data_IF_364825669820
#
_entry.id   IF_364825669820
#
_cell.length_a   1.000
_cell.length_b   1.000
_cell.length_c   1.000
_cell.angle_alpha   90.00
_cell.angle_beta   90.00
_cell.angle_gamma   90.00
#
_symmetry.space_group_name_H-M   'P 1'
#
loop_
_entity.id
_entity.type
_entity.pdbx_description
1 polymer ?
#
# COMPACT_ATOMS: atom_id res chain seq x y z
N UNK A 1 26.84 5.57 13.17
CA UNK A 1 26.74 7.00 13.84
C UNK A 1 26.53 5.89 15.10
N UNK A 2 27.42 6.91 16.69
CA UNK A 2 27.13 6.75 18.02
C UNK A 2 25.77 6.76 18.62
N UNK A 3 25.12 5.94 18.68
CA UNK A 3 23.69 5.82 19.28
C UNK A 3 23.28 5.34 20.75
N UNK A 4 23.25 5.75 21.27
CA UNK A 4 22.66 5.28 22.89
C UNK A 4 21.20 4.64 22.96
N UNK A 5 20.55 3.19 23.39
CA UNK A 5 19.76 3.11 23.81
C UNK A 5 19.28 3.05 25.21
N UNK A 6 18.41 3.68 25.65
CA UNK A 6 17.74 3.77 27.16
C UNK A 6 16.69 2.69 27.08
N UNK A 7 16.79 1.74 28.19
CA UNK A 7 15.42 0.84 28.13
C UNK A 7 13.93 1.47 29.24
N UNK A 8 13.16 1.30 28.92
CA UNK A 8 12.25 1.46 29.83
C UNK A 8 11.10 0.12 29.73
N UNK A 9 11.09 -0.07 30.70
CA UNK A 9 10.08 -1.40 30.57
C UNK A 9 8.81 -1.22 31.91
N UNK A 10 7.88 -1.58 31.11
CA UNK A 10 6.25 -1.37 31.80
C UNK A 10 5.61 -2.37 31.89
N UNK A 11 4.43 -3.02 32.54
CA UNK A 11 3.90 -4.24 32.52
C UNK A 11 3.48 -4.78 30.77
N UNK A 12 3.08 -3.83 29.90
CA UNK A 12 2.94 -4.75 28.96
C UNK A 12 3.71 -3.89 27.74
N UNK A 13 4.73 -2.81 28.05
CA UNK A 13 5.46 -2.60 26.63
C UNK A 13 7.19 -2.44 26.64
N UNK A 14 7.66 -3.19 26.10
CA UNK A 14 8.99 -2.65 26.03
C UNK A 14 9.63 -1.23 25.43
N UNK A 15 10.45 -0.56 26.20
CA UNK A 15 10.68 0.51 25.18
C UNK A 15 12.10 0.93 24.91
N UNK A 16 12.55 0.94 23.87
CA UNK A 16 14.05 1.43 23.52
C UNK A 16 14.13 2.49 23.14
N UNK A 17 14.61 3.86 23.70
CA UNK A 17 14.80 5.05 23.53
C UNK A 17 16.05 5.38 22.25
N UNK A 18 16.29 5.65 21.39
CA UNK A 18 17.29 5.87 20.79
C UNK A 18 17.82 7.39 20.60
N UNK A 19 18.68 7.39 20.87
CA UNK A 19 19.67 9.31 21.18
C UNK A 19 20.17 9.26 19.60
N UNK A 20 19.01 9.59 19.05
CA UNK A 20 19.45 9.93 17.02
C UNK A 20 19.02 10.96 16.58
N UNK A 21 19.88 11.34 15.65
CA UNK A 21 19.25 12.88 14.85
C UNK A 21 17.93 12.37 14.36
N UNK A 22 17.04 13.36 13.92
CA UNK A 22 15.46 13.54 13.54
C UNK A 22 15.95 12.91 11.91
N UNK A 23 16.93 13.44 11.13
CA UNK A 23 17.15 12.89 9.88
C UNK A 23 17.59 11.24 9.94
N UNK A 24 18.06 11.23 10.80
CA UNK A 24 18.41 9.54 10.93
C UNK A 24 17.40 9.00 11.70
N UNK A 25 16.10 9.33 12.08
CA UNK A 25 14.95 8.84 12.93
C UNK A 25 14.19 8.74 11.66
N UNK A 26 14.10 9.53 10.79
CA UNK A 26 13.34 9.37 9.96
C UNK A 26 13.94 8.21 8.92
N UNK A 27 15.01 8.09 8.34
CA UNK A 27 15.43 7.05 7.61
C UNK A 27 14.63 5.39 8.30
N UNK A 28 14.58 5.44 9.27
CA UNK A 28 14.43 4.45 10.43
C UNK A 28 12.61 4.34 10.41
N UNK A 29 11.87 5.49 10.84
CA UNK A 29 10.71 4.93 10.05
C UNK A 29 10.39 4.82 9.05
N UNK A 30 10.61 5.09 8.06
CA UNK A 30 10.70 5.50 6.07
C UNK A 30 10.69 3.90 5.86
N UNK A 31 11.50 2.97 6.33
CA UNK A 31 11.92 1.77 6.18
C UNK A 31 11.58 0.62 6.99
N UNK A 32 10.79 -0.45 6.89
CA UNK A 32 10.94 -1.70 7.03
C UNK A 32 11.74 -2.05 8.36
N UNK A 33 12.11 -1.95 9.31
CA UNK A 33 13.31 -2.33 10.08
C UNK A 33 12.93 -3.32 11.07
N UNK A 34 14.06 -4.45 11.40
CA UNK A 34 14.57 -4.82 12.68
C UNK A 34 15.06 -4.83 13.43
N UNK A 35 15.33 -5.08 14.97
CA UNK A 35 16.05 -5.20 15.64
C UNK A 35 16.74 -6.69 15.83
N UNK A 36 18.13 -6.67 16.40
CA UNK A 36 18.70 -7.79 16.13
C UNK A 36 19.83 -7.32 17.31
N UNK A 37 20.71 -8.65 18.16
CA UNK A 37 21.99 -8.68 18.35
C UNK A 37 23.29 -8.34 17.62
N UNK A 38 23.80 -8.18 17.83
CA UNK A 38 25.08 -8.04 16.88
C UNK A 38 26.40 -7.36 17.65
N UNK A 39 27.05 -8.27 17.88
CA UNK A 39 28.37 -8.32 18.60
C UNK A 39 28.05 -8.08 19.92
N UNK A 40 28.18 -7.12 20.93
CA UNK A 40 27.85 -6.55 22.16
C UNK A 40 26.84 -5.41 22.26
N UNK A 41 25.87 -5.16 21.02
CA UNK A 41 24.91 -4.23 20.71
C UNK A 41 23.59 -4.48 20.33
N UNK A 42 23.00 -3.77 20.33
CA UNK A 42 21.07 -4.10 19.43
C UNK A 42 21.79 -3.07 17.92
N UNK A 43 21.46 -3.98 17.23
CA UNK A 43 21.43 -3.37 15.70
C UNK A 43 20.02 -3.03 15.08
N UNK A 44 20.09 -1.75 14.64
CA UNK A 44 18.22 -1.25 14.33
C UNK A 44 18.99 -1.87 12.62
N UNK A 45 18.07 -2.84 11.67
CA UNK A 45 18.36 -3.00 10.11
C UNK A 45 17.70 -2.85 9.14
N UNK A 46 17.57 -2.22 8.22
CA UNK A 46 17.13 -2.22 7.01
C UNK A 46 16.58 -3.44 6.50
N UNK A 47 15.04 -3.91 6.14
CA UNK A 47 14.57 -4.90 5.38
C UNK A 47 14.99 -5.21 3.77
N UNK A 48 14.62 -3.75 3.56
CA UNK A 48 14.72 -3.54 1.75
C UNK A 48 16.11 -3.80 2.03
N UNK A 49 17.35 -3.19 2.09
CA UNK A 49 18.77 -3.14 1.63
C UNK A 49 19.61 -4.29 2.49
N UNK A 50 19.06 -4.56 4.26
CA UNK A 50 20.04 -5.78 4.70
C UNK A 50 21.16 -4.58 5.49
N UNK A 51 20.93 -3.54 5.33
CA UNK A 51 22.16 -2.46 5.94
C UNK A 51 21.45 -2.87 7.57
N UNK A 52 22.62 -2.43 8.16
CA UNK A 52 22.59 -2.05 9.56
C UNK A 52 22.40 -0.06 9.43
N UNK A 53 21.22 0.13 10.40
CA UNK A 53 21.10 1.76 9.55
C UNK A 53 22.18 2.17 11.15
N UNK A 54 21.73 1.88 12.55
CA UNK A 54 22.42 2.30 13.62
C UNK A 54 22.59 1.29 14.60
N UNK A 55 23.49 1.56 15.55
CA UNK A 55 23.64 0.28 16.91
C UNK A 55 23.93 0.91 17.71
N UNK A 56 23.25 0.21 19.05
CA UNK A 56 23.03 1.03 20.49
C UNK A 56 23.77 0.01 21.32
N UNK A 57 24.70 0.17 21.68
CA UNK A 57 25.39 -0.30 23.10
C UNK A 57 24.12 -0.41 24.24
N UNK A 58 24.43 -1.52 24.88
CA UNK A 58 22.79 -1.83 25.98
C UNK A 58 23.28 -2.33 27.18
N UNK A 59 23.06 -2.68 28.24
CA UNK A 59 23.08 -2.93 29.60
C UNK A 59 23.07 -4.31 29.78
N UNK A 60 23.88 -5.37 30.12
CA UNK A 60 23.50 -6.79 30.39
C UNK A 60 22.30 -7.35 30.70
N UNK A 61 21.65 -6.20 30.95
CA UNK A 61 19.90 -6.47 31.87
C UNK A 61 18.99 -6.90 30.37
N UNK A 62 19.48 -6.15 28.91
CA UNK A 62 18.35 -6.11 28.25
C UNK A 62 18.54 -8.03 27.75
N UNK A 63 19.01 -8.63 27.77
CA UNK A 63 18.89 -9.93 27.11
C UNK A 63 17.79 -10.87 28.17
N UNK A 64 17.90 -9.93 29.33
CA UNK A 64 17.32 -11.16 30.33
C UNK A 64 15.15 -10.36 30.18
N UNK A 65 15.32 -9.08 29.49
CA UNK A 65 14.23 -8.40 29.57
C UNK A 65 13.30 -8.83 27.83
N UNK A 66 13.95 -8.62 27.06
CA UNK A 66 13.40 -9.46 26.35
C UNK A 66 13.53 -10.39 25.51
N UNK A 67 13.80 -11.54 26.52
CA UNK A 67 13.04 -12.64 26.72
C UNK A 67 11.89 -12.99 26.87
N UNK A 68 11.15 -11.52 26.96
CA UNK A 68 9.87 -11.48 27.89
C UNK A 68 9.03 -11.49 25.88
N UNK A 69 7.49 -11.91 26.30
CA UNK A 69 6.69 -12.19 25.72
C UNK A 69 6.11 -10.64 24.83
N UNK A 70 6.37 -9.22 25.75
CA UNK A 70 6.42 -7.71 25.61
C UNK A 70 5.91 -7.49 24.27
N UNK A 71 5.47 -6.78 23.08
CA UNK A 71 6.08 -5.61 22.37
C UNK A 71 6.92 -5.06 22.54
N UNK A 72 7.70 -4.67 21.37
CA UNK A 72 8.93 -3.98 21.68
C UNK A 72 8.12 -2.35 20.77
N UNK A 73 8.81 -1.62 21.36
CA UNK A 73 8.30 -0.29 20.52
C UNK A 73 9.96 0.28 20.69
N UNK A 74 10.23 1.05 19.51
CA UNK A 74 11.52 1.99 19.49
C UNK A 74 10.93 3.83 19.15
N UNK A 75 11.56 4.45 20.15
CA UNK A 75 11.60 5.90 19.83
C UNK A 75 12.80 6.52 19.49
N UNK A 76 12.43 7.88 18.97
CA UNK A 76 13.74 8.75 19.59
C UNK A 76 13.67 9.58 20.52
N UNK A 77 15.01 9.49 21.37
CA UNK A 77 14.80 10.38 22.51
C UNK A 77 14.79 11.96 22.13
N UNK A 78 13.59 12.93 22.56
CA UNK A 78 13.21 13.74 22.38
C UNK A 78 13.29 14.78 23.69
N UNK A 79 15.22 14.96 24.65
CA UNK A 79 14.76 15.88 25.74
C UNK A 79 14.02 15.21 26.61
N UNK A 80 13.67 16.51 27.93
CA UNK A 80 13.08 16.29 29.04
C UNK A 80 11.40 15.88 28.96
N UNK A 81 10.87 15.86 27.56
CA UNK A 81 9.89 16.00 27.64
C UNK A 81 9.17 14.35 27.32
N UNK A 82 7.54 14.71 28.13
CA UNK A 82 7.02 12.97 28.08
C UNK A 82 7.22 12.33 26.46
N UNK A 83 7.25 10.93 26.52
CA UNK A 83 7.40 10.73 24.79
C UNK A 83 5.65 10.61 24.85
N UNK A 84 5.91 11.17 23.65
CA UNK A 84 4.75 11.29 22.63
C UNK A 84 4.50 9.96 21.73
N UNK A 85 3.30 9.31 21.84
CA UNK A 85 3.05 7.82 21.48
C UNK A 85 2.81 8.01 19.49
N UNK A 86 2.87 9.28 19.21
CA UNK A 86 3.17 9.54 17.37
C UNK A 86 4.43 9.25 17.13
N UNK A 87 5.87 8.85 17.79
CA UNK A 87 7.08 8.50 17.59
C UNK A 87 7.24 7.06 17.66
N UNK A 88 6.23 6.36 18.21
CA UNK A 88 6.86 5.07 18.69
C UNK A 88 6.35 3.90 17.13
N UNK A 89 7.59 3.34 17.41
CA UNK A 89 7.79 2.16 16.30
C UNK A 89 7.68 0.74 16.94
N UNK A 90 6.44 0.40 16.80
CA UNK A 90 6.03 -1.41 17.32
C UNK A 90 6.54 -1.87 16.74
N UNK A 91 7.17 -3.34 17.16
CA UNK A 91 8.25 -4.98 16.85
C UNK A 91 6.87 -5.82 17.49
N UNK A 92 6.72 -6.05 17.37
CA UNK A 92 5.78 -7.98 17.63
C UNK A 92 6.52 -9.11 17.75
N UNK A 93 7.57 -8.59 16.44
CA UNK A 93 8.41 -10.27 15.77
C UNK A 93 9.32 -10.30 17.18
N UNK A 94 9.50 -11.93 16.97
CA UNK A 94 10.71 -12.29 17.89
C UNK A 94 12.24 -11.76 17.24
N UNK A 95 12.81 -11.76 18.11
CA UNK A 95 14.16 -10.97 17.46
C UNK A 95 15.04 -11.95 17.85
N UNK A 96 16.35 -11.67 17.11
CA UNK A 96 17.30 -12.82 17.57
C UNK A 96 18.29 -11.95 18.32
N UNK A 97 18.16 -12.15 19.72
CA UNK A 97 19.33 -12.33 20.62
C UNK A 97 20.23 -12.53 21.07
N UNK A 98 21.28 -13.64 20.23
CA UNK A 98 22.48 -14.16 20.55
C UNK A 98 23.10 -13.50 19.64
N UNK A 99 22.89 -13.08 18.66
CA UNK A 99 24.15 -12.52 17.40
C UNK A 99 24.53 -13.16 16.05
N UNK A 100 24.19 -14.03 16.27
CA UNK A 100 24.15 -15.37 15.17
C UNK A 100 23.37 -14.78 14.29
N UNK A 101 22.19 -14.51 14.33
CA UNK A 101 21.13 -14.12 13.23
C UNK A 101 22.11 -12.88 12.04
N UNK A 102 22.91 -11.90 12.75
CA UNK A 102 23.85 -10.94 12.00
C UNK A 102 24.90 -11.75 11.81
N UNK A 103 25.65 -12.45 11.91
CA UNK A 103 27.03 -13.42 11.57
C UNK A 103 26.28 -14.38 10.38
N UNK A 104 25.37 -14.79 9.76
CA UNK A 104 24.19 -16.11 9.46
C UNK A 104 24.09 -14.43 8.15
N UNK A 105 23.76 -13.33 8.17
CA UNK A 105 23.35 -12.57 6.86
C UNK A 105 25.04 -12.29 6.47
N UNK A 106 25.66 -11.87 7.00
CA UNK A 106 27.43 -11.34 7.38
C UNK A 106 27.61 -12.69 6.42
N UNK A 107 27.85 -13.63 6.53
CA UNK A 107 28.25 -15.13 5.81
C UNK A 107 27.76 -15.22 4.40
N UNK A 108 26.36 -15.03 4.40
CA UNK A 108 25.44 -15.39 3.23
C UNK A 108 25.81 -14.45 2.35
N UNK A 109 26.11 -13.09 2.90
CA UNK A 109 26.66 -12.17 2.02
C UNK A 109 27.87 -12.25 0.92
N UNK A 110 28.85 -12.84 2.08
CA UNK A 110 30.11 -13.19 1.17
C UNK A 110 30.16 -14.73 0.51
N UNK A 111 29.03 -14.75 0.68
CA UNK A 111 28.94 -16.33 -0.52
C UNK A 111 29.37 -17.03 0.24
N UNK A 112 29.46 -17.49 2.08
CA UNK A 112 29.89 -18.69 2.66
C UNK A 112 28.39 -19.36 2.97
N UNK A 113 27.70 -19.75 2.40
CA UNK A 113 26.52 -20.45 2.75
C UNK A 113 26.25 -21.83 3.50
N UNK A 114 27.81 -22.29 4.00
CA UNK A 114 28.02 -23.30 5.19
C UNK A 114 28.07 -22.59 6.46
N UNK A 115 28.76 -21.57 6.79
CA UNK A 115 28.20 -20.43 7.73
C UNK A 115 27.33 -20.39 8.11
N UNK A 116 26.60 -19.25 7.54
CA UNK A 116 24.97 -19.04 6.58
C UNK A 116 24.40 -20.15 7.67
N UNK A 117 24.39 -21.03 7.09
CA UNK A 117 23.39 -21.97 7.18
C UNK A 117 23.61 -22.84 9.11
N UNK A 118 24.72 -23.12 9.53
CA UNK A 118 25.01 -23.10 10.63
C UNK A 118 24.69 -22.02 11.65
N UNK A 119 24.84 -20.98 11.63
CA UNK A 119 24.49 -19.46 12.45
C UNK A 119 23.38 -19.51 12.31
N UNK A 120 22.17 -19.64 11.17
CA UNK A 120 20.94 -19.45 11.30
C UNK A 120 20.15 -21.12 12.04
N UNK A 121 20.91 -22.15 12.39
CA UNK A 121 20.70 -23.07 12.91
C UNK A 121 20.87 -22.93 14.51
N UNK A 122 22.01 -22.02 14.92
CA UNK A 122 22.17 -21.22 16.12
C UNK A 122 20.87 -20.61 16.86
N UNK A 123 20.73 -19.92 15.70
CA UNK A 123 19.26 -19.07 16.09
C UNK A 123 18.02 -19.65 16.26
N UNK A 124 17.57 -21.00 15.74
CA UNK A 124 16.31 -21.96 15.77
C UNK A 124 16.87 -22.18 17.05
N UNK A 125 17.80 -22.72 17.34
CA UNK A 125 17.70 -23.47 18.64
C UNK A 125 18.04 -22.56 19.88
N UNK A 126 18.39 -21.50 19.79
CA UNK A 126 18.25 -20.83 20.65
C UNK A 126 16.36 -19.75 21.05
N UNK A 127 15.75 -19.93 19.58
CA UNK A 127 14.56 -19.45 19.46
C UNK A 127 13.90 -20.19 18.60
N UNK A 128 12.87 -21.10 18.13
CA UNK A 128 12.96 -21.69 17.08
C UNK A 128 11.50 -20.53 16.26
N UNK A 129 10.81 -19.45 17.23
CA UNK A 129 10.10 -19.04 16.70
C UNK A 129 10.20 -17.85 16.19
N UNK A 130 11.62 -17.27 16.05
CA UNK A 130 12.31 -15.91 14.85
C UNK A 130 12.16 -16.83 13.38
N UNK A 131 10.99 -16.54 13.33
CA UNK A 131 10.51 -16.77 11.81
C UNK A 131 11.74 -16.45 10.40
N UNK A 132 12.02 -15.05 10.56
CA UNK A 132 12.81 -14.62 9.83
C UNK A 132 14.01 -15.41 9.33
N UNK A 133 14.49 -16.03 10.09
CA UNK A 133 15.41 -17.06 10.01
C UNK A 133 15.25 -18.06 8.93
N UNK A 134 14.36 -18.51 9.09
CA UNK A 134 13.88 -19.65 7.93
C UNK A 134 13.91 -19.15 6.80
N UNK A 135 13.51 -17.77 6.55
CA UNK A 135 13.30 -17.28 5.15
C UNK A 135 14.75 -17.63 4.45
N UNK A 136 15.79 -16.66 5.28
CA UNK A 136 17.37 -16.95 4.86
C UNK A 136 17.70 -17.99 5.03
N UNK A 137 17.22 -19.26 5.84
CA UNK A 137 18.11 -20.50 5.69
C UNK A 137 17.26 -21.17 4.88
N UNK A 138 16.48 -21.42 3.62
CA UNK A 138 15.65 -21.62 3.42
C UNK A 138 16.39 -21.16 1.95
N UNK A 139 16.88 -20.21 1.54
CA UNK A 139 17.33 -19.36 0.75
C UNK A 139 18.97 -20.11 0.10
N UNK A 140 18.98 -20.17 1.56
CA UNK A 140 21.23 -20.50 1.59
C UNK A 140 20.75 -22.43 1.10
N UNK A 141 19.73 -22.81 1.89
CA UNK A 141 19.47 -24.67 1.44
C UNK A 141 18.86 -24.56 -0.54
N UNK A 142 18.50 -23.35 -0.99
CA UNK A 142 17.71 -23.53 -2.37
C UNK A 142 19.32 -23.18 -3.04
N UNK A 143 20.34 -22.53 -2.79
CA UNK A 143 21.74 -22.18 -3.75
C UNK A 143 22.30 -23.86 -3.46
N UNK A 144 22.23 -24.37 -2.48
CA UNK A 144 23.31 -25.59 -2.58
C UNK A 144 22.19 -26.47 -2.40
N UNK A 145 21.29 -26.26 -3.75
CA UNK A 145 20.12 -27.38 -4.10
C UNK A 145 19.40 -28.71 -3.25
N UNK A 146 19.31 -28.09 -1.94
CA UNK A 146 18.45 -28.74 -0.92
C UNK A 146 17.27 -28.38 -0.78
N UNK A 147 16.64 -28.81 -2.02
CA UNK A 147 14.97 -28.38 -2.28
C UNK A 147 13.87 -28.15 -1.25
N UNK A 148 14.45 -29.90 -1.00
CA UNK A 148 13.36 -30.13 0.13
C UNK A 148 14.02 -29.43 1.44
N UNK A 149 15.06 -29.24 2.19
CA UNK A 149 14.87 -28.67 3.48
C UNK A 149 14.37 -27.14 3.11
N UNK A 150 14.51 -26.61 1.72
CA UNK A 150 14.32 -25.34 1.22
C UNK A 150 12.78 -24.87 1.37
N UNK A 151 12.32 -25.44 1.07
CA UNK A 151 10.77 -26.01 1.31
C UNK A 151 9.97 -25.81 2.55
N UNK A 152 10.66 -26.65 3.44
CA UNK A 152 10.17 -26.69 4.79
C UNK A 152 10.60 -25.42 5.59
N UNK A 153 11.86 -24.78 5.40
CA UNK A 153 12.61 -23.56 5.96
C UNK A 153 11.58 -22.40 5.30
N UNK A 154 11.19 -22.40 4.06
CA UNK A 154 9.78 -21.38 3.75
C UNK A 154 8.41 -21.46 3.90
N UNK A 155 7.90 -22.70 4.52
CA UNK A 155 6.86 -22.84 5.09
C UNK A 155 7.09 -22.72 6.73
N UNK A 156 8.01 -23.08 7.69
CA UNK A 156 8.15 -22.37 8.61
C UNK A 156 8.47 -20.66 8.22
N UNK A 157 8.96 -20.39 7.84
CA UNK A 157 9.09 -18.43 7.43
C UNK A 157 7.45 -18.62 7.43
N UNK A 158 6.55 -18.93 6.61
CA UNK A 158 5.29 -18.41 6.60
C UNK A 158 4.78 -18.67 8.27
N UNK A 159 4.66 -19.67 8.60
CA UNK A 159 4.31 -19.82 9.96
C UNK A 159 4.60 -18.82 10.75
N UNK A 160 5.85 -18.50 11.17
CA UNK A 160 6.36 -17.80 12.15
C UNK A 160 6.53 -15.98 11.96
N UNK A 161 6.64 -15.99 11.00
CA UNK A 161 6.43 -14.54 9.96
C UNK A 161 5.39 -14.36 9.31
N UNK A 162 4.19 -14.81 9.48
CA UNK A 162 3.10 -15.10 8.27
C UNK A 162 2.38 -13.34 8.21
N UNK A 163 2.57 -12.29 8.66
CA UNK A 163 2.48 -10.71 8.57
C UNK A 163 3.27 -10.20 7.54
N UNK A 164 4.51 -10.83 6.99
CA UNK A 164 5.64 -10.20 6.12
C UNK A 164 5.28 -10.77 4.57
N UNK A 165 5.50 -9.83 3.90
CA UNK A 165 5.29 -9.98 2.41
C UNK A 165 6.00 -11.24 1.83
N UNK A 166 8.01 -10.70 1.94
CA UNK A 166 8.78 -11.64 1.81
C UNK A 166 9.19 -13.04 1.85
N UNK A 167 8.31 -13.67 3.17
CA UNK A 167 7.85 -14.82 3.53
C UNK A 167 7.33 -15.54 2.49
N UNK A 168 6.33 -14.85 1.81
CA UNK A 168 5.24 -16.00 0.87
C UNK A 168 5.68 -15.23 -0.03
N UNK A 169 6.69 -14.35 -0.68
CA UNK A 169 7.11 -14.40 -1.91
C UNK A 169 8.48 -15.37 -2.31
N UNK A 170 8.92 -15.32 -1.52
CA UNK A 170 10.21 -16.08 -1.19
C UNK A 170 9.25 -17.70 -1.78
N UNK A 171 8.73 -17.94 -0.68
CA UNK A 171 8.06 -19.33 -1.09
C UNK A 171 7.24 -19.29 -2.40
N UNK A 172 7.01 -18.02 -2.84
CA UNK A 172 6.43 -18.40 -4.13
C UNK A 172 7.49 -18.48 -5.22
N UNK A 173 8.52 -17.72 -5.30
CA UNK A 173 10.08 -17.80 -6.18
C UNK A 173 10.05 -19.14 -6.16
N UNK A 174 10.56 -19.61 -4.86
CA UNK A 174 10.74 -21.33 -4.36
C UNK A 174 9.68 -21.99 -5.74
N UNK A 175 8.29 -21.70 -5.59
CA UNK A 175 7.60 -22.65 -5.83
C UNK A 175 7.68 -22.52 -7.48
N UNK A 176 8.16 -21.13 -8.19
CA UNK A 176 8.13 -20.72 -9.35
C UNK A 176 9.85 -21.45 -10.30
N UNK A 177 10.62 -21.80 -9.21
CA UNK A 177 11.81 -22.35 -9.47
C UNK A 177 11.96 -23.50 -9.82
N UNK A 178 10.88 -24.19 -9.18
CA UNK A 178 10.59 -25.95 -9.10
C UNK A 178 9.22 -26.19 -10.23
N UNK A 179 9.03 -25.07 -10.69
CA UNK A 179 7.95 -25.40 -11.95
C UNK A 179 6.44 -25.58 -11.66
N UNK A 180 6.12 -25.23 -10.25
CA UNK A 180 4.57 -25.25 -9.94
C UNK A 180 3.92 -23.89 -9.72
N UNK A 181 4.24 -23.05 -11.04
CA UNK A 181 3.84 -22.05 -11.42
C UNK A 181 2.40 -21.70 -10.74
N UNK A 182 1.57 -22.75 -11.27
CA UNK A 182 0.12 -22.05 -10.11
C UNK A 182 0.13 -21.99 -8.43
N UNK A 183 0.79 -22.81 -8.26
CA UNK A 183 1.13 -22.81 -6.90
C UNK A 183 1.73 -21.30 -6.42
N UNK A 184 2.77 -21.30 -7.27
CA UNK A 184 3.66 -20.02 -6.84
C UNK A 184 2.84 -18.69 -6.90
N UNK A 185 2.05 -18.65 -7.87
CA UNK A 185 0.52 -17.05 -7.77
C UNK A 185 -0.14 -17.14 -6.94
N UNK A 186 -0.10 -18.57 -6.06
CA UNK A 186 -1.39 -18.87 -4.33
C UNK A 186 -0.45 -18.18 -3.72
N UNK A 187 1.26 -18.31 -3.18
CA UNK A 187 1.80 -17.20 -2.99
C UNK A 187 1.93 -16.21 -2.94
N UNK A 188 2.04 -15.41 -4.20
CA UNK A 188 2.04 -14.00 -4.64
C UNK A 188 0.94 -13.25 -4.40
N UNK A 189 -0.05 -14.20 -4.57
CA UNK A 189 -1.45 -13.65 -3.82
C UNK A 189 -1.02 -13.30 -2.31
N UNK A 190 -0.97 -14.04 -1.30
CA UNK A 190 -0.97 -14.26 -0.78
C UNK A 190 0.13 -12.90 0.41
N UNK A 191 1.44 -12.75 -0.41
CA UNK A 191 2.36 -11.67 -0.23
C UNK A 191 1.27 -10.31 -0.47
N UNK A 192 0.90 -10.43 -1.39
CA UNK A 192 0.04 -9.16 -1.28
C UNK A 192 -1.21 -8.66 -0.75
N UNK A 193 -1.65 -9.57 0.18
CA UNK A 193 -2.71 -9.43 0.98
C UNK A 193 -1.89 -8.66 2.28
N UNK A 194 -0.65 -9.20 2.52
CA UNK A 194 -0.04 -8.29 3.57
C UNK A 194 0.21 -7.26 3.35
N UNK A 195 0.61 -6.93 1.77
CA UNK A 195 1.36 -5.93 1.53
C UNK A 195 1.05 -5.34 -0.06
N UNK A 196 0.01 -4.66 -0.04
CA UNK A 196 -0.42 -4.88 -1.65
C UNK A 196 0.54 -4.05 -2.44
N UNK A 197 1.17 -3.26 -2.21
CA UNK A 197 2.72 -2.52 -3.04
C UNK A 197 3.56 -3.08 -2.69
N UNK A 198 4.01 -4.76 -2.45
CA UNK A 198 5.22 -5.44 -2.11
C UNK A 198 5.12 -5.67 -3.62
N UNK A 199 6.54 -4.78 -4.31
CA UNK A 199 6.98 -5.11 -5.90
C UNK A 199 7.25 -6.31 -6.56
N UNK A 200 8.34 -7.26 -5.68
CA UNK A 200 8.63 -8.55 -6.54
C UNK A 200 7.27 -9.26 -6.09
N UNK A 201 6.40 -9.19 -5.42
CA UNK A 201 5.04 -10.12 -5.80
C UNK A 201 4.16 -9.19 -6.68
N UNK A 202 3.95 -8.01 -6.84
CA UNK A 202 3.22 -7.14 -8.00
C UNK A 202 3.71 -7.33 -9.19
N UNK A 203 5.53 -7.44 -9.37
CA UNK A 203 6.08 -7.64 -11.13
C UNK A 203 5.97 -9.29 -11.47
N UNK A 204 6.15 -9.81 -10.25
CA UNK A 204 5.91 -11.44 -10.98
C UNK A 204 4.37 -11.98 -11.14
N UNK A 205 3.18 -11.69 -10.35
CA UNK A 205 2.19 -11.74 -10.40
C UNK A 205 1.28 -11.43 -12.04
N UNK A 206 2.32 -10.24 -12.61
CA UNK A 206 1.85 -9.78 -14.06
C UNK A 206 2.30 -10.02 -14.84
N UNK A 207 3.22 -10.03 -14.75
CA UNK A 207 4.29 -10.88 -15.66
C UNK A 207 3.74 -12.26 -15.81
N UNK A 208 3.02 -13.06 -14.96
CA UNK A 208 2.67 -14.48 -15.46
C UNK A 208 1.25 -14.16 -15.78
N UNK A 209 0.21 -12.82 -15.56
CA UNK A 209 -0.64 -12.59 -16.65
C UNK A 209 0.01 -12.28 -18.17
N UNK A 210 0.32 -11.49 -17.97
CA UNK A 210 1.44 -11.43 -19.28
C UNK A 210 1.86 -12.90 -20.17
N UNK A 211 2.32 -13.53 -19.95
CA UNK A 211 3.12 -14.47 -20.16
C UNK A 211 2.39 -15.65 -20.65
N UNK A 212 1.01 -15.90 -19.97
CA UNK A 212 0.01 -16.68 -20.00
C UNK A 212 -1.03 -16.47 -20.99
N UNK A 213 -0.90 -15.22 -20.98
CA UNK A 213 -2.35 -14.25 -22.20
C UNK A 213 -3.88 -14.49 -20.97
N UNK A 214 -3.41 -14.04 -20.30
CA UNK A 214 -4.91 -13.97 -19.16
C UNK A 214 -4.54 -12.22 -18.91
N UNK A 215 -4.22 -11.29 -20.18
CA UNK A 215 -4.72 -10.14 -19.81
C UNK A 215 -5.97 -9.69 -19.77
N UNK A 216 -7.22 -10.50 -19.79
CA UNK A 216 -8.27 -9.89 -19.76
C UNK A 216 -8.93 -10.14 -18.22
N UNK A 217 -7.85 -11.04 -17.57
CA UNK A 217 -8.28 -10.65 -16.13
C UNK A 217 -8.27 -9.41 -15.50
N UNK A 218 -9.58 -8.92 -14.88
CA UNK A 218 -9.52 -7.52 -14.10
C UNK A 218 -8.21 -7.24 -13.03
N UNK A 219 -7.58 -7.92 -12.61
CA UNK A 219 -6.94 -7.98 -11.72
C UNK A 219 -5.46 -7.44 -12.35
N UNK A 220 -4.99 -7.93 -13.93
CA UNK A 220 -3.84 -7.72 -14.33
C UNK A 220 -3.86 -5.90 -14.41
N UNK A 221 -4.88 -5.23 -14.54
CA UNK A 221 -5.25 -4.00 -15.14
C UNK A 221 -4.81 -3.32 -13.48
N UNK A 222 -5.70 -3.91 -12.27
CA UNK A 222 -5.53 -3.35 -11.11
C UNK A 222 -3.72 -3.41 -10.82
N UNK A 223 -3.38 -4.42 -11.48
CA UNK A 223 -1.94 -4.48 -10.53
C UNK A 223 -0.87 -3.50 -11.54
N UNK A 224 -0.88 -3.99 -12.65
CA UNK A 224 -0.60 -2.54 -13.89
C UNK A 224 -0.83 -1.43 -13.13
N UNK A 225 -1.59 -1.16 -13.26
CA UNK A 225 -2.37 0.22 -12.63
C UNK A 225 -1.02 0.76 -11.16
N UNK A 226 -1.28 0.01 -10.40
CA UNK A 226 -0.37 -0.47 -9.05
C UNK A 226 1.19 0.36 -9.62
N UNK A 227 1.46 -0.72 -10.49
CA UNK A 227 2.59 -0.83 -11.18
C UNK A 227 3.57 0.58 -11.63
N UNK A 228 2.53 1.12 -12.55
CA UNK A 228 2.33 2.18 -13.56
C UNK A 228 2.69 4.03 -12.56
N UNK A 229 1.84 3.32 -10.86
CA UNK A 229 1.54 4.79 -10.29
C UNK A 229 2.92 4.87 -8.79
N UNK A 230 3.25 3.71 -9.11
CA UNK A 230 4.52 3.44 -7.24
C UNK A 230 5.76 3.04 -8.16
N UNK A 231 5.45 2.45 -9.20
CA UNK A 231 7.36 2.15 -9.76
C UNK A 231 7.73 2.29 -11.11
N UNK A 232 6.97 3.09 -11.19
CA UNK A 232 7.50 4.02 -13.14
C UNK A 232 8.56 4.25 -13.77
N UNK A 233 9.16 4.36 -12.28
CA UNK A 233 10.74 4.82 -12.24
C UNK A 233 11.88 3.56 -12.66
N UNK A 234 11.08 2.45 -12.59
CA UNK A 234 12.07 1.31 -12.65
C UNK A 234 11.88 0.63 -14.54
N UNK A 235 13.30 0.79 -14.32
CA UNK A 235 13.36 0.19 -16.28
C UNK A 235 12.81 -1.42 -16.19
N UNK A 236 12.49 -1.89 -15.35
CA UNK A 236 11.49 -3.44 -15.13
C UNK A 236 10.36 -3.28 -15.79
N UNK A 237 9.64 -1.87 -14.90
CA UNK A 237 8.25 -1.76 -14.91
C UNK A 237 8.03 -1.06 -16.29
N UNK A 238 8.86 0.11 -16.77
CA UNK A 238 8.25 0.17 -17.97
C UNK A 238 8.36 -0.53 -19.32
N UNK A 239 9.44 -1.65 -19.28
CA UNK A 239 9.18 -2.42 -19.96
C UNK A 239 7.96 -3.35 -20.19
N UNK A 240 7.92 -3.55 -19.00
CA UNK A 240 6.69 -4.80 -18.47
C UNK A 240 5.44 -4.24 -18.87
N UNK A 241 5.09 -2.81 -18.75
CA UNK A 241 3.72 -1.73 -19.40
C UNK A 241 4.12 -1.49 -21.19
N UNK A 242 5.10 -1.11 -21.51
CA UNK A 242 4.95 -1.23 -22.83
C UNK A 242 4.80 -2.64 -23.49
N UNK A 243 5.49 -3.78 -23.03
CA UNK A 243 4.84 -5.35 -23.78
C UNK A 243 3.14 -5.33 -23.12
N UNK A 244 2.89 -5.20 -22.28
CA UNK A 244 1.30 -4.98 -21.87
C UNK A 244 0.69 -4.12 -22.84
N UNK A 245 0.79 -3.14 -23.24
CA UNK A 245 0.22 -2.42 -24.27
C UNK A 245 0.25 -3.00 -25.48
N UNK A 246 1.29 -3.29 -26.07
CA UNK A 246 1.74 -4.01 -27.32
C UNK A 246 0.77 -5.02 -27.44
N UNK A 247 0.91 -6.01 -26.15
CA UNK A 247 -0.26 -7.67 -26.20
C UNK A 247 -1.80 -7.09 -26.30
N UNK A 248 -1.61 -6.05 -26.12
CA UNK A 248 -3.15 -4.92 -25.91
C UNK A 248 -3.87 -4.48 -27.21
N UNK A 249 -2.71 -4.67 -28.37
CA UNK A 249 -2.78 -3.83 -29.28
C UNK A 249 -3.15 -1.97 -29.64
N UNK A 250 -2.39 -1.85 -28.29
CA UNK A 250 -2.46 -0.27 -27.76
C UNK A 250 -1.31 0.25 -27.68
N UNK A 251 -1.38 2.01 -28.05
CA UNK A 251 -0.05 2.58 -28.30
C UNK A 251 0.05 2.68 -25.98
N UNK A 252 1.28 3.09 -25.94
CA UNK A 252 1.71 3.48 -24.40
C UNK A 252 0.94 3.87 -23.74
N UNK A 253 0.76 5.00 -24.85
CA UNK A 253 0.09 6.55 -24.51
C UNK A 253 -1.45 5.92 -23.55
N UNK A 254 -2.52 5.29 -25.07
CA UNK A 254 -3.58 4.38 -24.95
C UNK A 254 -3.51 3.70 -23.76
N UNK A 255 -2.79 2.71 -23.62
CA UNK A 255 -2.79 2.14 -22.39
C UNK A 255 -2.89 2.50 -20.69
N UNK A 256 -1.79 3.69 -20.92
CA UNK A 256 -1.71 4.55 -19.50
C UNK A 256 -3.25 5.09 -19.40
N UNK A 257 -3.44 5.51 -20.33
CA UNK A 257 -4.75 6.09 -20.53
C UNK A 257 -5.76 5.23 -19.96
N UNK A 258 -6.06 4.14 -20.17
CA UNK A 258 -6.87 3.33 -19.89
C UNK A 258 -7.12 2.67 -18.63
N UNK A 259 -5.56 2.42 -17.92
CA UNK A 259 -5.54 2.04 -16.89
C UNK A 259 -5.97 3.18 -15.79
N UNK A 260 -5.84 4.86 -16.20
CA UNK A 260 -6.20 5.89 -15.24
C UNK A 260 -7.86 5.69 -15.40
N UNK A 261 -8.31 5.49 -17.16
CA UNK A 261 -9.66 5.89 -16.86
C UNK A 261 -10.40 4.55 -16.05
N UNK A 262 -10.34 3.09 -15.87
CA UNK A 262 -10.76 2.56 -15.52
C UNK A 262 -11.50 2.19 -13.80
N UNK A 263 -9.71 2.33 -13.54
CA UNK A 263 -10.14 2.96 -11.92
C UNK A 263 -10.39 4.20 -10.93
N UNK A 264 -10.49 4.68 -12.24
CA UNK A 264 -11.43 6.31 -10.99
C UNK A 264 -10.47 6.51 -10.02
N UNK A 265 -11.11 7.23 -9.35
CA UNK A 265 -10.03 7.66 -8.08
C UNK A 265 -9.26 6.86 -7.80
N UNK A 266 -9.02 5.40 -7.67
CA UNK A 266 -8.16 5.18 -7.33
C UNK A 266 -6.76 4.90 -8.63
N UNK A 267 -7.04 5.57 -9.25
CA UNK A 267 -5.54 6.05 -10.14
C UNK A 267 -5.43 7.64 -9.87
N UNK A 268 -6.02 8.00 -8.86
CA UNK A 268 -5.91 9.52 -8.37
C UNK A 268 -4.06 8.80 -7.61
N UNK A 269 -3.11 9.82 -8.06
CA UNK A 269 -1.61 9.82 -7.53
C UNK A 269 -1.58 10.16 -5.85
N UNK A 270 -2.26 11.03 -5.52
CA UNK A 270 -2.00 11.18 -4.08
C UNK A 270 -2.99 10.56 -3.54
N UNK A 271 -3.74 9.87 -3.92
CA UNK A 271 -4.31 8.18 -3.51
C UNK A 271 -3.82 7.25 -2.61
N UNK A 272 -2.91 7.00 -4.07
CA UNK A 272 -1.68 5.87 -4.17
C UNK A 272 -0.85 6.06 -3.35
N UNK A 273 -0.23 7.32 -3.66
CA UNK A 273 1.03 7.83 -2.47
C UNK A 273 0.17 7.24 -1.06
N UNK A 274 -1.03 7.80 -0.31
CA UNK A 274 -1.45 7.88 1.20
C UNK A 274 -1.40 6.45 0.92
N UNK A 275 -2.21 5.52 0.32
CA UNK A 275 -2.11 3.76 0.53
C UNK A 275 -1.30 3.29 0.32
N UNK A 276 0.55 3.43 -0.24
CA UNK A 276 1.23 2.95 -0.28
C UNK A 276 1.96 3.52 0.87
N UNK A 277 1.94 4.49 1.64
CA UNK A 277 2.61 4.92 3.10
C UNK A 277 1.85 4.63 4.42
N UNK A 278 0.64 4.23 4.22
CA UNK A 278 -0.48 3.43 5.40
C UNK A 278 0.33 2.04 5.01
N UNK A 279 0.19 1.47 3.98
CA UNK A 279 0.79 -0.16 4.21
C UNK A 279 2.21 0.05 4.83
N UNK A 280 3.01 1.05 3.69
CA UNK A 280 4.53 0.83 4.68
C UNK A 280 4.45 1.20 6.21
N UNK A 281 3.64 1.92 6.84
CA UNK A 281 3.40 2.16 8.20
C UNK A 281 3.00 1.23 9.12
N UNK A 282 1.79 0.37 8.52
CA UNK A 282 1.49 -0.89 9.35
C UNK A 282 2.76 -1.42 9.24
N UNK A 283 3.21 -2.15 8.19
CA UNK A 283 4.00 -3.09 7.87
C UNK A 283 5.45 -2.53 9.01
N UNK A 284 5.75 -1.48 9.13
CA UNK A 284 7.45 -0.98 9.92
C UNK A 284 6.29 -1.03 11.49
N UNK A 285 5.28 -0.81 11.61
CA UNK A 285 4.29 -0.53 13.03
C UNK A 285 4.51 0.93 12.99
N UNK A 286 4.50 1.69 12.24
CA UNK A 286 4.62 2.81 12.47
C UNK A 286 2.95 3.43 12.40
N UNK A 287 2.17 2.56 13.54
CA UNK A 287 0.86 2.89 13.54
C UNK A 287 0.18 4.22 13.64
N UNK A 288 0.56 5.40 14.39
CA UNK A 288 0.77 6.72 14.37
C UNK A 288 0.50 7.27 13.01
N UNK A 289 1.60 7.56 12.45
CA UNK A 289 1.65 7.84 11.31
C UNK A 289 1.06 7.19 9.98
N UNK A 290 0.34 5.83 10.08
CA UNK A 290 -0.32 5.28 9.42
C UNK A 290 -1.75 5.55 9.47
N UNK A 291 -2.42 5.65 10.86
CA UNK A 291 -3.44 6.28 11.27
C UNK A 291 -3.66 7.91 10.53
N UNK A 292 -2.62 8.21 10.80
CA UNK A 292 -2.82 10.22 10.15
C UNK A 292 -2.95 9.95 8.75
N UNK A 293 -2.41 9.00 7.87
CA UNK A 293 -2.46 9.55 6.48
C UNK A 293 -3.81 8.67 6.30
N UNK A 294 -4.52 7.64 6.99
CA UNK A 294 -6.04 7.20 7.02
C UNK A 294 -7.04 8.35 7.11
N UNK A 295 -6.61 8.78 7.93
CA UNK A 295 -8.05 9.82 8.34
C UNK A 295 -7.56 10.77 7.59
N UNK A 296 -6.27 11.76 6.32
CA UNK A 296 -6.31 12.54 5.54
C UNK A 296 -7.15 12.01 4.22
N UNK A 297 -6.61 10.36 3.89
CA UNK A 297 -7.30 9.84 2.91
C UNK A 297 -8.52 9.76 3.03
N UNK A 298 -9.18 10.01 4.24
CA UNK A 298 -10.51 9.46 4.44
C UNK A 298 -11.60 11.08 4.00
N UNK A 299 -10.50 12.04 5.01
CA UNK A 299 -10.94 13.48 4.64
C UNK A 299 -10.86 14.30 3.16
N UNK A 300 -9.95 13.29 2.84
CA UNK A 300 -9.90 13.89 0.87
C UNK A 300 -10.79 13.10 -0.22
N UNK A 301 -11.59 12.57 0.15
CA UNK A 301 -12.56 11.08 -0.19
C UNK A 301 -13.98 12.05 -0.07
N UNK A 302 -14.34 12.96 0.50
CA UNK A 302 -16.52 13.07 0.65
C UNK A 302 -16.69 13.32 -0.34
N UNK A 303 -17.93 12.90 -0.72
CA UNK A 303 -18.66 13.75 -1.43
C UNK A 303 -18.46 13.23 -3.16
N UNK A 304 -17.58 12.44 -3.18
CA UNK A 304 -17.27 11.73 -4.45
C UNK A 304 -17.54 10.67 -4.85
N UNK A 305 -16.82 10.20 -6.34
CA UNK A 305 -17.95 8.81 -6.68
C UNK A 305 -16.25 7.77 -6.11
N UNK A 306 -16.57 6.88 -5.76
CA UNK A 306 -15.58 6.24 -5.06
C UNK A 306 -14.96 6.23 -3.89
N UNK A 307 -15.92 6.66 -2.61
CA UNK A 307 -15.40 7.18 -1.36
C UNK A 307 -15.71 5.70 -0.71
N UNK A 308 -16.75 4.91 -1.19
CA UNK A 308 -16.91 4.12 -0.83
C UNK A 308 -16.13 3.07 -0.73
N UNK A 309 -15.56 2.59 -1.73
CA UNK A 309 -13.92 2.00 -2.15
C UNK A 309 -12.95 2.06 -1.33
N UNK A 310 -12.49 3.69 -1.00
CA UNK A 310 -11.71 3.81 0.15
C UNK A 310 -11.71 3.62 1.26
N UNK A 311 -13.21 3.58 1.72
CA UNK A 311 -13.84 3.46 3.05
C UNK A 311 -13.70 1.83 3.30
N UNK A 312 -13.93 0.50 2.12
CA UNK A 312 -13.90 -0.35 1.93
C UNK A 312 -12.49 -1.18 2.15
N UNK A 313 -11.58 -0.33 1.46
CA UNK A 313 -10.15 -0.78 1.74
C UNK A 313 -9.41 -0.35 2.96
N UNK A 314 -10.06 1.13 3.84
CA UNK A 314 -9.48 1.35 4.97
C UNK A 314 -9.91 0.29 5.90
N UNK A 315 -11.07 -0.23 5.91
CA UNK A 315 -11.49 -1.50 6.82
C UNK A 315 -10.54 -2.15 7.50
N UNK A 316 -9.96 -3.12 6.38
CA UNK A 316 -9.21 -4.56 7.24
C UNK A 316 -7.92 -3.70 7.10
N UNK A 317 -7.26 -2.35 7.06
CA UNK A 317 -6.12 -2.24 7.56
C UNK A 317 -6.42 -1.72 9.23
N UNK A 318 -7.73 -1.15 9.24
CA UNK A 318 -8.07 -0.30 10.86
C UNK A 318 -7.84 -1.82 11.59
N UNK A 319 -8.53 -2.59 11.08
CA UNK A 319 -9.08 -3.74 11.64
C UNK A 319 -7.73 -4.68 12.10
N UNK A 320 -6.40 -4.82 11.26
CA UNK A 320 -4.97 -5.21 11.70
C UNK A 320 -4.13 -4.47 12.21
N UNK A 321 -4.79 -2.69 12.64
CA UNK A 321 -3.72 -2.07 13.68
C UNK A 321 -4.62 -2.99 15.14
N UNK A 322 -6.28 -2.63 15.01
CA UNK A 322 -6.71 -2.66 15.98
C UNK A 322 -6.54 -3.12 17.04
N UNK A 323 -6.48 -4.99 16.71
CA UNK A 323 -6.64 -6.35 16.54
C UNK A 323 -5.01 -6.68 17.63
N UNK A 324 -3.88 -5.62 17.43
CA UNK A 324 -2.80 -5.68 17.89
C UNK A 324 -2.49 -5.18 19.70
N UNK A 325 -3.96 -4.20 19.56
CA UNK A 325 -3.68 -3.75 21.44
C UNK A 325 -4.86 -4.23 21.86
N UNK A 326 -4.72 -4.12 23.22
CA UNK A 326 -5.65 -4.72 23.74
C UNK A 326 -6.78 -3.45 23.80
N UNK A 327 -8.26 -3.75 24.48
CA UNK A 327 -9.29 -3.08 24.61
C UNK A 327 -9.10 -1.95 25.28
N UNK A 328 -8.52 -2.11 26.34
CA UNK A 328 -8.07 -0.56 27.29
C UNK A 328 -6.57 -0.13 27.21
N UNK A 329 -6.24 -0.37 25.62
CA UNK A 329 -5.04 0.97 25.34
C UNK A 329 -4.86 2.30 24.80
N UNK A 330 -4.58 3.03 25.45
CA UNK A 330 -4.59 4.51 25.67
C UNK A 330 -3.55 4.89 24.76
N UNK A 331 -3.56 5.17 23.46
CA UNK A 331 -2.93 5.42 22.27
C UNK A 331 -3.82 6.58 21.80
N UNK A 332 -3.78 7.74 21.71
CA UNK A 332 -4.21 8.85 20.51
C UNK A 332 -4.33 8.52 19.17
N UNK A 333 -3.44 7.40 18.25
CA UNK A 333 -3.93 6.68 17.14
C UNK A 333 -4.94 5.77 17.38
N UNK A 334 -5.23 4.77 18.51
CA UNK A 334 -6.16 3.95 18.22
C UNK A 334 -7.83 4.75 18.56
N UNK A 335 -7.73 6.02 19.37
CA UNK A 335 -9.03 6.63 19.18
C UNK A 335 -9.23 7.31 17.88
N UNK A 336 -7.86 7.83 16.81
CA UNK A 336 -8.22 8.55 15.70
C UNK A 336 -8.60 7.19 14.97
N UNK A 337 -8.45 5.81 14.84
CA UNK A 337 -8.75 4.58 14.14
C UNK A 337 -10.39 4.07 14.59
N UNK A 338 -10.80 4.78 16.05
CA UNK A 338 -12.18 3.76 16.27
C UNK A 338 -13.09 4.71 15.62
N UNK A 339 -12.95 5.67 15.93
CA UNK A 339 -14.08 7.00 15.12
C UNK A 339 -13.20 6.92 13.88
N UNK A 340 -12.63 6.81 13.20
CA UNK A 340 -12.37 6.18 11.04
C UNK A 340 -13.27 5.16 10.99
N UNK A 341 -13.24 4.53 11.50
CA UNK A 341 -13.85 2.44 11.92
C UNK A 341 -15.56 2.90 11.85
N UNK A 342 -15.99 3.73 12.76
CA UNK A 342 -17.14 4.31 12.76
C UNK A 342 -18.01 4.60 11.43
N UNK A 343 -17.18 5.71 10.61
CA UNK A 343 -17.09 6.06 9.46
C UNK A 343 -17.02 5.37 8.34
N UNK A 344 -16.41 3.81 8.38
CA UNK A 344 -16.34 2.91 7.69
C UNK A 344 -16.85 2.17 7.86
N UNK A 345 -18.13 2.04 8.63
CA UNK A 345 -18.98 1.15 8.45
C UNK A 345 -19.79 0.96 7.64
N UNK A 346 -20.28 -0.62 7.09
CA UNK A 346 -21.36 -1.31 6.15
C UNK A 346 -22.42 -0.24 6.09
N UNK A 347 -23.22 -0.09 5.49
CA UNK A 347 -24.69 0.57 6.04
C UNK A 347 -25.53 -0.75 6.42
N UNK A 348 -26.03 -0.89 7.57
CA UNK A 348 -26.90 -1.50 7.93
C UNK A 348 -27.97 -2.20 7.05
N UNK A 349 -27.82 -3.50 6.57
CA UNK A 349 -28.58 -4.42 5.62
C UNK A 349 -30.29 -4.26 5.63
N UNK A 350 -30.69 -3.23 5.70
CA UNK A 350 -31.95 -3.42 5.43
C UNK A 350 -32.50 -2.33 4.49
N UNK A 351 -32.00 -3.15 2.65
CA UNK A 351 -32.85 -3.38 2.04
C UNK A 351 -31.68 -3.73 0.57
N UNK A 352 -32.86 -4.46 -0.24
CA UNK A 352 -32.35 -4.94 -1.32
C UNK A 352 -31.29 -4.31 -2.01
N UNK A 353 -30.01 -4.52 -2.62
CA UNK A 353 -29.49 -3.98 -3.44
C UNK A 353 -29.84 -3.12 -4.49
N UNK A 354 -29.63 -1.50 -4.41
CA UNK A 354 -29.69 -0.83 -5.29
C UNK A 354 -28.67 0.11 -4.53
N UNK A 355 -27.53 0.59 -5.65
CA UNK A 355 -26.66 1.86 -5.45
C UNK A 355 -27.68 2.93 -6.02
N UNK A 356 -27.08 4.04 -4.87
CA UNK A 356 -28.06 5.33 -4.80
C UNK A 356 -26.95 5.59 -6.09
N UNK A 357 -28.79 6.33 -7.28
CA UNK A 357 -27.99 6.38 -8.67
C UNK A 357 -27.58 7.91 -8.47
N UNK A 358 -26.73 7.90 -9.35
CA UNK A 358 -25.33 9.15 -9.79
C UNK A 358 -26.20 10.00 -9.42
N UNK A 359 -25.69 11.32 -9.20
CA UNK A 359 -26.03 12.56 -8.52
C UNK A 359 -25.71 13.62 -9.44
N UNK A 360 -26.42 14.66 -10.02
CA UNK A 360 -25.64 15.58 -9.83
C UNK A 360 -24.78 16.50 -10.12
N UNK A 361 -24.40 16.45 -8.57
CA UNK A 361 -23.01 16.58 -7.46
C UNK A 361 -21.93 15.79 -7.82
N UNK A 362 -22.47 14.45 -7.39
CA UNK A 362 -21.17 13.65 -7.88
C UNK A 362 -20.77 13.74 -9.33
N UNK A 363 -21.22 13.78 -10.14
CA UNK A 363 -21.45 14.26 -11.84
C UNK A 363 -20.28 15.53 -11.86
N UNK A 364 -21.00 16.40 -11.30
CA UNK A 364 -20.03 17.91 -11.23
C UNK A 364 -18.55 17.45 -10.07
N UNK A 365 -18.93 16.46 -9.46
CA UNK A 365 -17.55 16.14 -9.07
C UNK A 365 -16.62 15.90 -10.05
N UNK A 366 -16.59 14.86 -10.27
CA UNK A 366 -16.14 14.05 -11.48
C UNK A 366 -15.81 14.81 -12.34
N UNK A 367 -16.26 15.68 -13.11
CA UNK A 367 -15.72 17.18 -13.78
C UNK A 367 -15.02 18.49 -13.33
N UNK A 368 -15.00 18.50 -11.51
CA UNK A 368 -13.74 19.29 -11.64
C UNK A 368 -12.95 18.65 -11.39
N UNK A 369 -12.39 17.37 -10.77
CA UNK A 369 -11.61 16.59 -11.13
C UNK A 369 -10.44 16.74 -12.20
N UNK A 370 -11.44 16.36 -13.33
CA UNK A 370 -10.99 16.32 -14.51
C UNK A 370 -10.07 17.34 -15.66
N UNK A 371 -11.22 18.84 -14.97
CA UNK A 371 -10.87 20.05 -15.53
C UNK A 371 -9.48 20.64 -14.49
N UNK A 372 -9.28 20.28 -13.33
CA UNK A 372 -8.27 20.71 -12.24
C UNK A 372 -6.89 20.01 -12.56
N UNK A 373 -6.82 18.74 -13.04
CA UNK A 373 -5.61 17.12 -13.26
C UNK A 373 -4.53 18.20 -13.52
N UNK A 374 -4.56 19.02 -14.72
CA UNK A 374 -3.11 19.58 -15.09
C UNK A 374 -2.83 20.72 -14.29
N UNK A 375 -3.83 20.78 -13.16
CA UNK A 375 -3.47 22.55 -12.27
C UNK A 375 -3.61 23.82 -12.81
N UNK A 376 -4.18 23.72 -14.29
CA UNK A 376 -4.20 24.95 -14.98
C UNK A 376 -5.42 25.15 -15.37
N UNK A 377 -6.81 25.66 -14.93
CA UNK A 377 -7.78 25.99 -15.32
C UNK A 377 -8.26 27.08 -16.74
N UNK A 378 -8.17 26.33 -18.14
CA UNK A 378 -8.23 27.08 -19.20
C UNK A 378 -10.17 28.18 -19.06
N UNK A 379 -9.76 29.29 -20.27
CA UNK A 379 -11.09 30.25 -20.27
C UNK A 379 -12.22 29.30 -20.84
N UNK A 380 -12.14 27.74 -21.48
CA UNK A 380 -13.33 27.31 -21.90
C UNK A 380 -13.58 26.57 -21.01
N UNK A 381 -12.77 25.85 -19.95
CA UNK A 381 -13.15 25.52 -18.97
C UNK A 381 -13.65 25.94 -17.68
N UNK A 382 -13.51 27.17 -17.98
CA UNK A 382 -14.09 28.03 -16.46
C UNK A 382 -16.09 28.38 -17.61
N UNK A 383 -16.09 28.25 -18.20
CA UNK A 383 -17.21 28.57 -19.00
C UNK A 383 -17.93 27.35 -18.89
N UNK A 384 -17.05 26.35 -18.78
CA UNK A 384 -17.83 24.65 -19.26
C UNK A 384 -18.45 24.44 -17.51
N UNK A 385 -17.31 25.07 -16.47
CA UNK A 385 -17.65 24.71 -15.11
C UNK A 385 -18.94 25.77 -15.01
N UNK A 386 -18.79 26.69 -15.15
CA UNK A 386 -20.22 27.93 -15.11
C UNK A 386 -21.53 27.07 -15.17
N UNK A 387 -21.07 26.52 -16.64
CA UNK A 387 -22.63 26.05 -17.28
C UNK A 387 -23.26 25.30 -16.90
N UNK A 388 -22.02 24.09 -16.37
CA UNK A 388 -22.63 22.91 -15.51
C UNK A 388 -23.06 23.16 -14.37
N UNK A 389 -22.43 23.67 -13.52
CA UNK A 389 -22.61 24.34 -12.22
C UNK A 389 -24.11 24.36 -12.20
N UNK A 390 -24.55 25.18 -12.78
CA UNK A 390 -26.14 26.21 -13.19
C UNK A 390 -26.82 24.72 -13.67
N UNK A 391 -26.30 24.49 -14.64
CA UNK A 391 -27.15 23.14 -15.54
C UNK A 391 -27.79 22.00 -14.46
N UNK A 392 -26.88 21.71 -13.42
CA UNK A 392 -27.17 20.69 -12.30
C UNK A 392 -27.92 21.48 -11.17
N UNK A 393 -27.80 22.73 -11.05
CA UNK A 393 -28.13 23.48 -9.79
C UNK A 393 -27.50 23.14 -8.27
N UNK A 394 -26.14 22.94 -8.69
CA UNK A 394 -25.02 22.89 -7.58
C UNK A 394 -24.54 24.50 -6.89
N UNK A 395 -25.45 24.37 -6.08
CA UNK A 395 -25.05 25.75 -4.57
C UNK A 395 -23.65 25.85 -4.31
N UNK A 396 -23.51 27.16 -4.57
CA UNK A 396 -22.46 28.25 -4.12
C UNK A 396 -21.00 27.44 -3.17
N UNK A 397 -22.03 26.97 -2.09
CA UNK A 397 -21.00 26.13 -0.67
C UNK A 397 -21.10 24.92 -0.71
N UNK A 398 -21.60 24.25 -2.00
CA UNK A 398 -21.35 22.65 -2.33
C UNK A 398 -19.88 22.90 -3.32
N UNK A 399 -20.18 23.82 -4.29
CA UNK A 399 -19.44 23.63 -5.24
C UNK A 399 -17.92 24.46 -4.41
N UNK A 400 -17.86 25.37 -3.64
CA UNK A 400 -16.56 25.59 -2.83
C UNK A 400 -16.09 24.61 -1.81
N UNK A 401 -17.18 23.64 -1.29
CA UNK A 401 -16.56 22.50 -0.85
C UNK A 401 -16.02 21.33 -1.39
N UNK A 402 -16.61 21.16 -2.97
CA UNK A 402 -16.11 19.90 -4.08
C UNK A 402 -14.91 20.64 -4.24
N UNK A 403 -14.35 21.94 -4.39
CA UNK A 403 -13.34 22.64 -5.27
C UNK A 403 -12.18 22.81 -4.38
N UNK A 404 -12.34 22.78 -3.14
CA UNK A 404 -11.44 22.75 -2.17
C UNK A 404 -10.95 21.12 -1.92
N UNK A 405 -11.93 20.07 -2.11
CA UNK A 405 -11.36 19.00 -1.91
C UNK A 405 -10.53 18.34 -3.40
N UNK A 406 -11.06 18.95 -4.15
CA UNK A 406 -10.45 18.53 -5.39
C UNK A 406 -8.66 19.18 -5.55
N UNK A 407 -9.12 20.05 -5.05
CA UNK A 407 -7.32 21.10 -4.91
C UNK A 407 -6.86 20.45 -3.69
N UNK A 408 -7.00 20.06 -2.86
CA UNK A 408 -6.57 19.24 -1.54
C UNK A 408 -5.79 18.14 -2.39
N UNK A 409 -6.48 17.00 -3.17
CA UNK A 409 -6.65 16.11 -3.61
C UNK A 409 -5.31 16.39 -5.21
N UNK A 410 -5.08 17.18 -5.73
CA UNK A 410 -4.48 17.73 -6.53
C UNK A 410 -2.51 18.32 -6.10
N UNK A 411 -3.36 18.97 -4.61
CA UNK A 411 -2.01 19.20 -3.51
C UNK A 411 -0.71 18.35 -3.50
N UNK A 412 0.77 18.85 -4.33
CA UNK A 412 1.68 18.16 -3.72
C UNK A 412 2.04 16.87 -5.10
N UNK A 413 1.07 17.05 -6.44
CA UNK A 413 1.54 16.31 -7.55
C UNK A 413 2.91 16.95 -8.03
N UNK A 414 3.82 16.91 -7.36
CA UNK A 414 5.27 17.35 -7.92
C UNK A 414 5.61 16.49 -8.95
N UNK A 415 6.01 17.22 -10.17
CA UNK A 415 6.08 16.46 -11.64
C UNK A 415 7.11 15.81 -11.55
N UNK A 416 7.05 14.40 -11.91
CA UNK A 416 8.29 13.58 -12.84
C UNK A 416 8.14 14.59 -14.48
N UNK A 417 9.02 15.08 -14.84
CA UNK A 417 9.41 15.68 -16.30
C UNK A 417 9.02 14.78 -17.47
N UNK A 418 7.32 14.36 -17.31
CA UNK A 418 6.36 13.63 -18.36
C UNK A 418 4.83 13.92 -17.86
N UNK A 419 4.44 14.37 -18.88
CA UNK A 419 3.46 13.78 -19.36
C UNK A 419 2.55 14.55 -17.95
N UNK A 420 2.18 15.77 -17.94
CA UNK A 420 0.90 16.23 -17.49
C UNK A 420 -0.20 16.23 -18.47
N UNK A 421 -1.24 15.21 -17.86
CA UNK A 421 -2.42 14.70 -18.79
C UNK A 421 -3.21 16.45 -19.02
N UNK A 422 -3.51 16.25 -20.39
CA UNK A 422 -4.90 17.67 -20.29
C UNK A 422 -5.91 16.92 -20.29
N UNK A 423 -6.84 17.59 -20.22
CA UNK A 423 -8.50 17.59 -20.19
C UNK A 423 -8.81 16.84 -21.10
N UNK A 424 -9.56 15.44 -20.85
CA UNK A 424 -10.05 14.55 -21.80
C UNK A 424 -11.48 14.57 -21.60
N UNK A 425 -12.42 14.51 -22.57
CA UNK A 425 -13.65 15.04 -22.38
C UNK A 425 -14.36 13.05 -22.49
N UNK A 426 -13.40 12.87 -23.67
CA UNK A 426 -13.88 11.07 -23.52
C UNK A 426 -13.52 10.38 -22.44
N UNK A 427 -12.09 10.75 -21.55
CA UNK A 427 -11.66 10.03 -20.28
C UNK A 427 -12.91 10.40 -19.19
N UNK A 428 -13.19 11.43 -19.38
CA UNK A 428 -14.47 12.15 -18.43
C UNK A 428 -15.32 11.18 -18.60
N UNK A 429 -15.93 10.86 -19.80
CA UNK A 429 -17.28 10.30 -20.30
C UNK A 429 -17.20 8.97 -19.59
N UNK A 430 -16.44 8.50 -20.37
CA UNK A 430 -15.74 6.61 -19.63
C UNK A 430 -16.43 6.92 -18.28
N UNK A 431 -15.51 7.27 -17.53
CA UNK A 431 -15.38 7.27 -15.96
C UNK A 431 -16.76 7.97 -15.44
N UNK A 432 -18.12 8.79 -16.38
CA UNK A 432 -19.07 8.74 -16.13
C UNK A 432 -20.50 7.72 -16.41
N UNK A 433 -19.53 6.96 -17.25
CA UNK A 433 -20.47 5.93 -17.61
C UNK A 433 -20.05 4.94 -16.82
N UNK A 434 -19.36 4.49 -15.75
CA UNK A 434 -18.78 3.61 -15.55
C UNK A 434 -19.62 3.73 -13.66
N UNK A 435 -19.16 5.62 -13.51
CA UNK A 435 -20.33 5.58 -12.20
C UNK A 435 -22.07 5.05 -12.26
N UNK A 436 -22.15 5.68 -13.66
CA UNK A 436 -24.12 5.08 -13.83
C UNK A 436 -24.01 3.44 -13.96
N UNK A 437 -23.20 3.18 -14.57
CA UNK A 437 -23.58 1.44 -14.66
C UNK A 437 -22.87 0.76 -13.53
N UNK A 438 -22.44 1.22 -12.41
CA UNK A 438 -21.83 0.16 -11.12
C UNK A 438 -22.67 -0.67 -10.50
N UNK A 439 -24.33 -0.99 -10.66
CA UNK A 439 -25.31 -1.63 -10.45
C UNK A 439 -25.53 -2.83 -11.58
N UNK A 440 -25.21 -2.63 -12.83
CA UNK A 440 -25.32 -3.20 -14.09
C UNK A 440 -26.70 -2.52 -14.50
N UNK A 441 -28.00 -1.52 -13.56
CA UNK A 441 -28.89 -1.05 -14.33
C UNK A 441 -29.02 0.31 -13.99
N UNK A 442 -28.97 0.98 -15.57
CA UNK A 442 -29.35 2.54 -15.17
C UNK A 442 -30.07 2.62 -15.57
N UNK A 443 -30.82 3.68 -14.01
CA UNK A 443 -31.96 4.43 -14.18
C UNK A 443 -31.86 5.62 -14.61
N UNK A 444 -33.25 6.40 -14.93
CA UNK A 444 -33.83 7.17 -14.95
C UNK A 444 -33.08 8.37 -14.70
N UNK A 445 -32.92 8.61 -13.47
CA UNK A 445 -31.65 9.97 -13.31
C UNK A 445 -30.37 9.70 -13.91
N UNK A 446 -29.90 8.54 -13.90
CA UNK A 446 -28.38 8.70 -14.51
C UNK A 446 -28.71 8.94 -15.84
N UNK A 447 -29.58 8.19 -16.96
CA UNK A 447 -29.74 8.61 -18.31
C UNK A 447 -29.84 10.00 -18.67
N UNK A 448 -30.90 10.55 -17.50
CA UNK A 448 -30.75 11.98 -17.81
C UNK A 448 -29.44 12.61 -17.45
N UNK A 449 -28.68 12.38 -16.84
CA UNK A 449 -27.19 13.06 -16.56
C UNK A 449 -26.13 12.04 -17.17
N UNK A 450 -26.46 11.12 -18.00
CA UNK A 450 -25.17 10.62 -19.18
C UNK A 450 -25.80 11.64 -20.96
N UNK A 451 -27.12 11.29 -20.41
CA UNK A 451 -27.44 12.05 -21.51
C UNK A 451 -27.19 13.89 -21.82
N UNK A 452 -27.30 14.66 -20.90
CA UNK A 452 -26.74 16.05 -20.46
C UNK A 452 -25.34 15.70 -20.86
N UNK A 453 -24.72 15.09 -20.28
CA UNK A 453 -22.80 14.91 -20.63
C UNK A 453 -22.35 14.70 -21.83
N UNK A 454 -23.68 13.81 -22.98
CA UNK A 454 -23.64 13.68 -24.49
C UNK A 454 -23.43 15.16 -25.01
N UNK A 455 -24.52 15.63 -24.71
CA UNK A 455 -24.87 17.01 -25.17
C UNK A 455 -23.87 17.86 -24.78
N UNK A 456 -22.98 18.14 -23.96
CA UNK A 456 -22.07 18.88 -22.95
C UNK A 456 -20.82 18.65 -23.91
N UNK A 457 -20.49 17.50 -23.81
CA UNK A 457 -19.34 17.30 -24.51
C UNK A 457 -19.12 16.41 -25.77
N UNK A 458 -20.28 16.78 -26.28
CA UNK A 458 -20.70 16.64 -28.05
C UNK A 458 -20.22 15.00 -28.48
N UNK A 459 -20.92 14.33 -27.60
CA UNK A 459 -20.52 12.87 -27.88
C UNK A 459 -21.55 12.29 -28.55
N UNK A 460 -20.89 11.56 -29.78
CA UNK A 460 -21.94 11.02 -30.72
C UNK A 460 -22.25 9.37 -30.27
N UNK A 461 -24.00 9.36 -30.89
CA UNK A 461 -24.72 7.95 -30.56
C UNK A 461 -23.92 6.76 -30.52
N UNK A 462 -23.13 6.82 -31.95
CA UNK A 462 -22.30 5.52 -32.25
C UNK A 462 -20.83 5.37 -31.18
N UNK A 463 -20.51 6.39 -30.39
CA UNK A 463 -19.36 6.93 -29.18
C UNK A 463 -20.04 5.93 -28.05
N UNK A 464 -21.16 6.79 -27.70
CA UNK A 464 -22.03 6.50 -26.83
C UNK A 464 -22.12 4.78 -26.19
N UNK A 465 -22.62 4.46 -27.28
CA UNK A 465 -22.85 3.13 -27.55
C UNK A 465 -21.63 2.09 -27.30
N UNK A 466 -20.23 2.46 -28.47
CA UNK A 466 -19.37 1.54 -27.96
C UNK A 466 -18.58 1.76 -26.51
N UNK A 467 -18.87 2.75 -25.91
CA UNK A 467 -18.21 3.17 -24.36
C UNK A 467 -19.05 2.36 -23.62
N UNK A 468 -20.74 2.34 -23.34
CA UNK A 468 -21.07 1.51 -22.52
C UNK A 468 -20.55 0.20 -22.74
N UNK A 469 -20.91 -1.00 -24.31
CA UNK A 469 -20.58 -1.64 -24.35
C UNK A 469 -19.24 -2.32 -23.86
N UNK A 470 -18.29 -1.35 -23.30
CA UNK A 470 -17.06 -1.28 -23.04
C UNK A 470 -17.02 -1.62 -21.17
N UNK A 471 -17.82 -1.17 -20.73
CA UNK A 471 -18.06 -0.01 -19.58
C UNK A 471 -19.34 -1.58 -18.86
N UNK A 472 -20.11 -2.30 -19.92
CA UNK A 472 -20.92 -2.66 -18.72
C UNK A 472 -20.66 -4.87 -18.64
N UNK A 473 -19.38 -4.53 -19.62
CA UNK A 473 -18.75 -5.80 -19.69
C UNK A 473 -18.05 -6.53 -17.99
#
# INVERSE_FOLDING_TARGET
>A
MNCTATLHDSAHLLRLDFSLSPAAWQEIVADNVSIMAVDDKIGVFSFVTGAMLTSASHDNCLNKIMQGTKPCALQRQSGDKEPSDEGLLFKFERFDLTGQFAEGIRAQATGNTAAAIANYQQVIAADARIGRVYNLLGLCQRINNDTGAAEESYRLATKFYGEAPDAWCNLGIFYQKTGQDLEAQNYFTEALKRDEFYYNALIRRVSWFLETGQVANPEFARLNLRLLMNFSELAIVQRHIMNSAERLDMSLEQYCEKLHSDHGILANSKIQQYCRRIESGINNGAFASAAEYMVMLNEMTPEMHGEQLIRDWLRPRIEKIQIRFASGATYSFIEKLHNLAENCRPAQTNDKSGHAPLTGSEFFSMVLLEVMRDGQIEPAEQELLKKLKAALNVPDALFMQMFNNVRKQLAGAEVSDGLRERFSHQRLFRNLCQAACRDGIIEEPEKKILGFACKAFGISSEEFKRIIAEVVK
#
